data_IF_702112401546
#
_entry.id   IF_702112401546
#
_cell.length_a   1.000
_cell.length_b   1.000
_cell.length_c   1.000
_cell.angle_alpha   90.00
_cell.angle_beta   90.00
_cell.angle_gamma   90.00
#
_symmetry.space_group_name_H-M   'P 1'
#
loop_
_entity.id
_entity.type
_entity.pdbx_description
1 polymer ?
#
# COMPACT_ATOMS: atom_id res chain seq x y z
N UNK A 1 -14.49 19.10 -5.52
CA UNK A 1 -13.32 18.40 -6.14
C UNK A 1 -13.26 18.76 -7.36
N UNK A 2 -11.77 18.07 -7.65
CA UNK A 2 -11.71 18.86 -9.87
C UNK A 2 -12.65 17.83 -10.23
N UNK A 3 -13.59 18.24 -11.75
CA UNK A 3 -14.59 17.45 -12.35
C UNK A 3 -13.75 16.34 -12.84
N UNK A 4 -12.73 16.68 -13.70
CA UNK A 4 -11.57 16.09 -14.44
C UNK A 4 -10.95 15.51 -13.91
N UNK A 5 -10.53 14.54 -14.33
CA UNK A 5 -9.87 13.30 -13.66
C UNK A 5 -8.02 13.55 -13.71
N UNK A 6 -7.62 14.17 -15.10
CA UNK A 6 -6.27 14.14 -15.21
C UNK A 6 -5.94 15.07 -14.21
N UNK A 7 -6.31 16.19 -13.94
CA UNK A 7 -5.37 17.09 -12.52
C UNK A 7 -5.53 16.51 -11.31
N UNK A 8 -6.59 15.40 -10.83
CA UNK A 8 -6.46 14.14 -9.79
C UNK A 8 -5.38 13.50 -10.06
N UNK A 9 -5.28 12.86 -11.22
CA UNK A 9 -3.88 11.94 -11.86
C UNK A 9 -2.41 12.59 -11.40
N UNK A 10 -2.73 14.01 -11.93
CA UNK A 10 -1.50 14.32 -12.35
C UNK A 10 -0.99 14.74 -10.53
N UNK A 11 -1.59 14.97 -9.76
CA UNK A 11 -1.50 15.60 -7.97
C UNK A 11 -0.85 14.15 -7.91
N UNK A 12 -1.75 13.35 -8.11
CA UNK A 12 -1.90 12.26 -7.03
C UNK A 12 -0.05 11.38 -7.57
N UNK A 13 0.42 11.22 -8.81
CA UNK A 13 1.31 10.38 -9.26
C UNK A 13 2.45 11.52 -8.60
N UNK A 14 2.44 13.39 -9.04
CA UNK A 14 3.27 13.81 -8.68
C UNK A 14 3.44 13.53 -6.64
N UNK A 15 2.63 13.30 -5.83
CA UNK A 15 3.08 13.33 -4.29
C UNK A 15 3.16 12.01 -3.96
N UNK A 16 2.93 10.93 -4.88
CA UNK A 16 2.87 9.55 -4.77
C UNK A 16 4.57 9.37 -5.64
N UNK A 17 5.26 9.92 -6.12
CA UNK A 17 6.50 9.91 -6.94
C UNK A 17 8.08 10.32 -6.02
N UNK A 18 8.58 9.27 -6.60
CA UNK A 18 10.61 9.88 -5.35
C UNK A 18 11.08 9.96 -6.59
N UNK A 19 12.23 10.86 -5.52
CA UNK A 19 13.23 10.99 -6.55
C UNK A 19 14.12 9.59 -6.82
N UNK A 20 14.96 9.57 -8.00
CA UNK A 20 15.86 8.22 -8.29
C UNK A 20 17.39 7.94 -7.07
N UNK A 21 17.16 9.38 -6.47
CA UNK A 21 18.69 9.74 -5.09
C UNK A 21 17.76 9.10 -3.90
N UNK A 22 16.63 9.27 -3.49
CA UNK A 22 15.45 9.12 -2.93
C UNK A 22 15.40 7.14 -2.69
N UNK A 23 15.04 6.86 -4.07
CA UNK A 23 15.33 5.41 -4.29
C UNK A 23 16.48 4.75 -4.04
N UNK A 24 17.74 4.92 -4.01
CA UNK A 24 19.16 4.68 -4.37
C UNK A 24 19.36 4.87 -2.49
N UNK A 25 19.01 5.38 -1.90
CA UNK A 25 19.19 5.67 -0.49
C UNK A 25 18.15 4.76 0.27
N UNK A 26 16.76 4.25 -0.31
CA UNK A 26 16.17 3.22 0.01
C UNK A 26 16.63 1.78 -0.14
N UNK A 27 17.77 1.77 -1.55
CA UNK A 27 17.64 0.18 -1.64
C UNK A 27 18.91 -0.22 -0.92
N UNK A 28 20.50 1.29 0.11
CA UNK A 28 21.27 1.34 0.35
C UNK A 28 20.97 0.80 2.11
N UNK A 29 20.22 1.88 1.94
CA UNK A 29 19.32 1.61 3.64
C UNK A 29 18.82 -0.09 3.78
N UNK A 30 17.99 -0.93 2.95
CA UNK A 30 17.90 -2.55 2.76
C UNK A 30 18.62 -3.12 2.85
N UNK A 31 20.35 -2.58 2.20
CA UNK A 31 20.50 -4.06 1.75
C UNK A 31 21.70 -3.86 3.32
N UNK A 32 22.16 -2.35 3.71
CA UNK A 32 22.41 -2.35 5.01
C UNK A 32 22.06 -3.45 6.17
N UNK A 33 20.45 -3.06 6.40
CA UNK A 33 19.71 -3.73 7.05
C UNK A 33 19.66 -5.13 6.96
N UNK A 34 19.59 -5.77 6.03
CA UNK A 34 19.89 -7.42 5.55
C UNK A 34 21.76 -7.47 6.22
N UNK A 35 22.59 -6.76 5.97
CA UNK A 35 23.66 -6.95 6.27
C UNK A 35 24.06 -6.99 7.49
N UNK A 36 23.40 -5.91 8.28
CA UNK A 36 23.62 -5.97 9.83
C UNK A 36 22.86 -7.07 10.65
N UNK A 37 21.60 -7.38 10.24
CA UNK A 37 20.68 -8.51 10.70
C UNK A 37 21.69 -9.85 10.55
N UNK A 38 22.54 -10.15 9.59
CA UNK A 38 23.22 -11.28 9.30
C UNK A 38 24.08 -11.63 10.39
N UNK A 39 25.02 -10.36 10.55
CA UNK A 39 26.15 -9.59 11.17
C UNK A 39 25.93 -9.89 13.12
N UNK A 40 24.42 -10.22 13.34
CA UNK A 40 23.98 -10.43 14.41
C UNK A 40 23.22 -11.47 15.03
N UNK A 41 23.44 -12.16 14.05
CA UNK A 41 22.73 -13.72 13.59
C UNK A 41 21.49 -14.06 13.56
N UNK A 42 20.94 -13.11 12.97
CA UNK A 42 19.55 -13.20 12.62
C UNK A 42 18.73 -13.33 11.25
N UNK A 43 17.97 -13.79 10.97
CA UNK A 43 17.69 -14.34 9.49
C UNK A 43 17.15 -13.12 8.87
N UNK A 44 16.41 -12.31 9.17
CA UNK A 44 16.25 -10.75 8.68
C UNK A 44 15.65 -9.63 9.75
N UNK A 45 16.06 -8.67 9.14
CA UNK A 45 16.12 -7.32 10.05
C UNK A 45 14.62 -7.20 10.68
N UNK A 46 13.62 -8.09 10.05
CA UNK A 46 12.30 -7.82 10.75
C UNK A 46 12.52 -8.77 11.74
N UNK A 47 12.92 -9.85 11.92
CA UNK A 47 13.41 -10.95 12.89
C UNK A 47 13.87 -10.03 13.92
N UNK A 48 15.30 -9.53 13.38
CA UNK A 48 16.45 -8.83 14.58
C UNK A 48 15.34 -7.53 15.24
N UNK A 49 14.02 -7.05 14.91
CA UNK A 49 13.96 -6.19 15.57
C UNK A 49 12.05 -6.61 15.79
N UNK A 50 11.78 -7.58 16.32
CA UNK A 50 10.31 -8.12 16.55
C UNK A 50 10.88 -8.57 17.63
N UNK A 51 12.28 -9.38 18.38
CA UNK A 51 12.87 -10.45 19.30
C UNK A 51 12.00 -9.48 20.60
N UNK A 52 12.26 -8.06 20.93
CA UNK A 52 11.56 -7.28 22.06
C UNK A 52 9.95 -7.49 21.89
N UNK A 53 9.83 -7.04 20.82
CA UNK A 53 8.05 -6.49 20.82
C UNK A 53 7.04 -7.57 20.93
N UNK A 54 5.81 -7.19 21.08
CA UNK A 54 4.52 -8.14 21.22
C UNK A 54 4.38 -9.50 20.18
N UNK A 55 4.99 -8.85 19.08
CA UNK A 55 4.47 -9.73 18.24
C UNK A 55 5.09 -11.36 17.91
N UNK A 56 6.89 -10.96 18.23
CA UNK A 56 7.51 -11.54 18.71
C UNK A 56 8.45 -12.17 17.17
N UNK A 57 7.43 -12.30 16.14
CA UNK A 57 8.10 -12.83 14.97
C UNK A 57 7.72 -12.27 13.86
N UNK A 58 7.76 -11.54 12.71
CA UNK A 58 7.70 -11.38 11.14
C UNK A 58 5.97 -12.15 11.03
N UNK A 59 6.75 -13.42 11.47
CA UNK A 59 5.27 -14.67 11.00
C UNK A 59 3.74 -14.25 11.59
N UNK A 60 4.18 -13.94 12.93
CA UNK A 60 2.80 -13.47 13.18
C UNK A 60 2.15 -12.01 13.26
N UNK A 61 3.44 -11.56 12.53
CA UNK A 61 2.85 -10.12 12.00
C UNK A 61 2.18 -10.36 10.69
N UNK A 62 2.51 -11.00 9.63
CA UNK A 62 2.22 -11.27 8.43
C UNK A 62 0.20 -12.65 8.76
N UNK A 63 0.71 -12.86 9.24
CA UNK A 63 -0.76 -13.90 9.79
C UNK A 63 -1.81 -13.50 10.43
N UNK A 64 -1.20 -12.41 11.04
CA UNK A 64 -2.21 -10.44 11.67
C UNK A 64 -2.87 -9.78 10.55
N UNK A 65 -2.18 -9.47 9.93
CA UNK A 65 -2.12 -8.87 8.23
C UNK A 65 -3.39 -9.59 7.46
N UNK A 66 -2.81 -10.81 7.30
CA UNK A 66 -3.38 -11.52 6.61
C UNK A 66 -4.99 -12.19 6.62
N UNK A 67 -5.13 -11.83 8.53
CA UNK A 67 -6.33 -12.51 9.09
C UNK A 67 -7.33 -11.03 9.09
N UNK A 68 -6.31 -10.12 9.14
CA UNK A 68 -7.52 -8.69 9.17
C UNK A 68 -7.63 -8.45 7.81
N UNK A 69 -6.93 -9.05 6.26
CA UNK A 69 -7.35 -8.74 5.68
C UNK A 69 -8.10 -9.24 4.74
N UNK A 70 -8.46 -10.79 5.25
CA UNK A 70 -9.41 -11.78 4.96
C UNK A 70 -11.08 -11.35 5.38
N UNK A 71 -10.93 -10.87 6.65
CA UNK A 71 -12.17 -10.10 7.05
C UNK A 71 -12.78 -8.96 6.84
N UNK A 72 -11.59 -7.94 5.87
CA UNK A 72 -12.04 -6.29 5.67
C UNK A 72 -12.15 -6.55 3.62
N UNK A 73 -11.56 -7.42 3.39
CA UNK A 73 -11.62 -7.26 1.97
C UNK A 73 -13.22 -7.40 1.45
N UNK A 74 -13.89 -8.71 1.93
CA UNK A 74 -15.42 -7.70 1.17
C UNK A 74 -16.35 -6.76 1.42
N UNK A 75 -15.86 -6.21 2.61
CA UNK A 75 -16.22 -4.66 3.00
C UNK A 75 -15.38 -3.47 1.94
N UNK A 76 -14.09 -3.36 1.62
CA UNK A 76 -13.37 -3.05 0.54
C UNK A 76 -14.07 -3.25 -0.53
N UNK A 77 -14.31 -4.37 -0.98
CA UNK A 77 -14.79 -4.76 -2.29
C UNK A 77 -16.14 -4.21 -2.76
N UNK A 78 -17.05 -4.31 -1.57
CA UNK A 78 -18.35 -3.54 -1.71
C UNK A 78 -18.10 -1.85 -1.58
N UNK A 79 -17.50 -1.58 -1.13
CA UNK A 79 -17.18 -0.14 -1.17
C UNK A 79 -16.70 0.23 -2.60
N UNK A 80 -15.55 -0.15 -2.29
CA UNK A 80 -14.81 0.07 -4.08
C UNK A 80 -16.22 -0.30 -5.38
N UNK A 81 -17.85 -0.99 -5.22
CA UNK A 81 -18.55 -1.10 -6.02
C UNK A 81 -19.19 0.09 -6.21
N UNK A 82 -19.66 0.55 -4.78
CA UNK A 82 -20.30 1.48 -4.51
C UNK A 82 -19.68 3.09 -5.41
N UNK A 83 -18.67 2.89 -5.05
CA UNK A 83 -17.76 4.23 -5.90
C UNK A 83 -17.60 4.22 -7.08
N UNK A 84 -17.77 3.10 -7.95
CA UNK A 84 -17.90 2.25 -9.41
C UNK A 84 -19.22 2.88 -9.83
N UNK A 85 -20.00 1.76 -8.99
CA UNK A 85 -21.60 2.61 -9.45
C UNK A 85 -21.77 4.62 -9.62
N UNK A 86 -21.16 4.91 -8.47
CA UNK A 86 -21.64 6.60 -8.09
C UNK A 86 -20.27 6.91 -9.08
N UNK A 87 -19.55 7.02 -9.71
CA UNK A 87 -19.03 7.35 -10.88
C UNK A 87 -19.11 7.06 -11.96
N UNK A 88 -20.14 5.65 -12.69
CA UNK A 88 -20.59 5.36 -13.53
C UNK A 88 -22.04 6.26 -13.66
N UNK A 89 -22.69 6.34 -12.84
CA UNK A 89 -23.81 7.27 -12.65
C UNK A 89 -23.87 8.94 -13.08
N UNK A 90 -22.37 9.60 -12.76
CA UNK A 90 -22.09 11.11 -12.69
C UNK A 90 -21.63 10.73 -13.91
N UNK A 91 -20.76 9.73 -14.83
CA UNK A 91 -20.61 10.56 -16.03
C UNK A 91 -21.22 9.29 -17.40
N UNK A 92 -22.40 9.26 -16.82
CA UNK A 92 -23.47 8.54 -17.68
C UNK A 92 -22.65 7.28 -18.48
N UNK A 93 -21.77 6.59 -18.04
CA UNK A 93 -20.65 5.39 -18.88
C UNK A 93 -21.87 4.41 -18.87
N UNK A 94 -21.47 3.70 -19.63
CA UNK A 94 -22.24 2.21 -20.26
C UNK A 94 -21.79 1.11 -19.47
N UNK A 95 -20.23 1.11 -18.91
CA UNK A 95 -20.22 0.01 -17.79
C UNK A 95 -19.60 0.73 -16.39
N UNK A 96 -19.51 -0.53 -15.25
CA UNK A 96 -18.71 -0.32 -14.30
C UNK A 96 -17.48 0.32 -14.61
N UNK A 97 -16.56 1.72 -14.75
CA UNK A 97 -15.35 1.96 -14.59
C UNK A 97 -14.45 1.34 -13.26
N UNK A 98 -13.44 1.04 -13.86
CA UNK A 98 -12.10 0.91 -12.71
C UNK A 98 -11.81 1.55 -11.41
N UNK A 99 -12.27 2.14 -10.66
CA UNK A 99 -12.13 3.08 -9.27
C UNK A 99 -10.07 3.09 -9.32
N UNK A 100 -9.37 4.37 -9.90
CA UNK A 100 -8.48 4.47 -10.10
C UNK A 100 -7.85 5.36 -8.16
N UNK A 101 -6.54 5.11 -7.93
CA UNK A 101 -6.03 5.47 -6.96
C UNK A 101 -6.23 7.36 -6.45
N UNK A 102 -6.57 8.03 -7.70
CA UNK A 102 -7.01 8.94 -7.31
C UNK A 102 -8.20 9.53 -7.76
N UNK A 103 -9.46 8.69 -7.78
CA UNK A 103 -10.92 8.33 -7.43
C UNK A 103 -11.50 8.44 -5.80
N UNK A 104 -10.25 8.32 -5.18
CA UNK A 104 -10.70 7.92 -3.75
C UNK A 104 -11.52 9.60 -2.99
N UNK A 105 -11.12 10.42 -3.83
CA UNK A 105 -12.08 12.02 -3.14
C UNK A 105 -12.93 12.72 -4.45
#
# INVERSE_FOLDING_TARGET
>A
SAPDEEPRRRLYIASNSSTEKDISILENLLRARAELARLVGRQSFAHMTLDDKMAKTPENVVNFLDTLRRHTQPFAENALRALSARKQAHHSLSSLPVIQAWDRD
#
